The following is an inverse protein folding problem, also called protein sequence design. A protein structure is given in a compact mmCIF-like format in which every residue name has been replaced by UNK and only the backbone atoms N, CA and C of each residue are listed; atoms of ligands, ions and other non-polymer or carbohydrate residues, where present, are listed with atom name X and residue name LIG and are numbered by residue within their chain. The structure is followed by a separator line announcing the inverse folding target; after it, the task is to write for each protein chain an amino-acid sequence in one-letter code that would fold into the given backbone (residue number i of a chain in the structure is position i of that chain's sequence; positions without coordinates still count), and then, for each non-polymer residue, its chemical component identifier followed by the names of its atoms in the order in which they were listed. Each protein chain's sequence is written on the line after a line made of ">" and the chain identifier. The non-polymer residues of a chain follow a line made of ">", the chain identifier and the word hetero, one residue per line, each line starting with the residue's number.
data_IF_693934379076
#
_entry.id   IF_693934379076
#
_cell.length_a   1.000
_cell.length_b   1.000
_cell.length_c   1.000
_cell.angle_alpha   90.00
_cell.angle_beta   90.00
_cell.angle_gamma   90.00
#
_symmetry.space_group_name_H-M   'P 1'
#
loop_
_entity.id
_entity.type
_entity.pdbx_description
1 polymer ?
#
# COMPACT_ATOMS: atom_id res chain seq x y z
N UNK A 1 -16.21 -7.31 22.06
CA UNK A 1 -15.78 -6.50 20.68
C UNK A 1 -15.09 -7.14 20.13
N UNK A 2 -15.90 -7.77 19.03
CA UNK A 2 -14.91 -8.51 17.87
C UNK A 2 -14.08 -7.34 16.84
N UNK A 3 -13.64 -7.77 16.64
CA UNK A 3 -12.12 -6.72 15.86
C UNK A 3 -11.80 -7.32 14.31
N UNK A 4 -12.29 -6.65 13.27
CA UNK A 4 -12.40 -7.14 11.65
C UNK A 4 -11.15 -6.23 10.91
N UNK A 5 -10.03 -6.92 10.98
CA UNK A 5 -9.20 -5.96 10.38
C UNK A 5 -9.20 -5.23 8.77
N UNK A 6 -10.45 -5.90 8.15
CA UNK A 6 -10.34 -5.63 7.05
C UNK A 6 -11.74 -5.59 6.45
N UNK A 7 -12.51 -5.18 7.48
CA UNK A 7 -13.92 -4.22 7.23
C UNK A 7 -13.53 -2.99 7.28
N UNK A 8 -14.04 -2.18 5.99
CA UNK A 8 -13.72 -1.52 4.63
C UNK A 8 -12.74 -0.95 4.19
N UNK A 9 -11.80 -1.74 4.06
CA UNK A 9 -10.55 -2.02 3.24
C UNK A 9 -10.78 -1.38 1.83
N UNK A 10 -11.74 -1.38 1.13
CA UNK A 10 -12.13 -1.41 0.15
C UNK A 10 -12.34 0.57 -0.27
N UNK A 11 -12.35 1.51 1.13
CA UNK A 11 -12.72 2.54 1.32
C UNK A 11 -11.05 3.22 1.39
N UNK A 12 -9.88 2.30 0.94
CA UNK A 12 -8.65 3.20 0.70
C UNK A 12 -8.83 3.53 -0.63
N UNK A 13 -9.30 2.97 -1.34
CA UNK A 13 -9.37 3.38 -2.78
C UNK A 13 -10.20 4.87 -2.91
N UNK A 14 -9.49 5.68 -4.32
CA UNK A 14 -8.70 5.64 -4.72
C UNK A 14 -7.36 5.49 -4.60
N UNK A 15 -6.93 5.80 -3.31
CA UNK A 15 -5.56 5.84 -3.03
C UNK A 15 -4.79 4.04 -3.48
N UNK A 16 -3.68 4.28 -3.24
CA UNK A 16 -2.88 3.21 -4.26
C UNK A 16 -2.77 2.39 -2.61
N UNK A 17 -2.53 1.05 -3.18
CA UNK A 17 -2.18 -0.08 -2.31
C UNK A 17 -1.04 -1.15 -2.70
N UNK A 18 -0.07 -1.18 -1.78
CA UNK A 18 0.78 -1.84 -1.92
C UNK A 18 1.36 -3.05 -0.61
N UNK A 19 0.87 -4.62 -1.19
CA UNK A 19 1.40 -5.11 -0.15
C UNK A 19 2.47 -6.15 -0.64
N UNK A 20 2.95 -6.42 0.31
CA UNK A 20 4.08 -7.20 0.23
C UNK A 20 4.09 -8.23 1.07
N UNK A 21 4.59 -9.47 0.78
CA UNK A 21 4.35 -10.98 1.26
C UNK A 21 5.30 -11.82 0.91
N UNK A 22 5.94 -12.15 2.04
CA UNK A 22 7.17 -13.73 1.63
C UNK A 22 6.31 -15.04 1.07
N UNK A 23 6.69 -15.42 0.02
CA UNK A 23 6.72 -16.73 -0.48
C UNK A 23 6.09 -18.20 0.62
N UNK A 24 7.10 -18.32 1.23
CA UNK A 24 6.97 -19.45 2.49
C UNK A 24 6.42 -18.84 3.55
N UNK A 25 5.93 -17.39 4.14
CA UNK A 25 5.41 -16.88 4.85
C UNK A 25 4.38 -17.38 5.81
N UNK A 26 4.16 -17.89 6.93
CA UNK A 26 2.87 -18.86 7.38
C UNK A 26 1.80 -17.78 7.09
N UNK A 27 2.24 -16.13 7.22
CA UNK A 27 1.37 -15.08 7.30
C UNK A 27 0.78 -14.73 5.83
N UNK A 28 1.57 -15.24 4.72
CA UNK A 28 1.06 -15.08 3.59
C UNK A 28 -0.45 -14.80 3.41
N UNK A 29 -1.44 -15.75 3.44
CA UNK A 29 -2.84 -15.41 3.62
C UNK A 29 -3.19 -14.38 4.33
N UNK A 30 -2.68 -13.47 4.92
CA UNK A 30 -3.48 -12.82 5.25
C UNK A 30 -3.51 -11.73 4.20
N UNK A 31 -2.11 -11.11 3.84
CA UNK A 31 -1.88 -10.48 2.40
C UNK A 31 -3.00 -10.43 1.34
N UNK A 32 -2.78 -12.15 1.44
CA UNK A 32 -3.48 -12.36 -0.16
C UNK A 32 -5.18 -12.45 0.05
N UNK A 33 -5.92 -12.28 1.53
CA UNK A 33 -6.98 -12.13 1.97
C UNK A 33 -7.41 -10.71 1.89
N UNK A 34 -6.60 -9.87 2.17
CA UNK A 34 -6.62 -7.86 2.36
C UNK A 34 -6.49 -7.42 0.99
N UNK A 35 -5.64 -8.51 0.21
CA UNK A 35 -5.60 -7.88 -0.97
C UNK A 35 -7.13 -8.26 -1.98
N UNK A 36 -7.52 -9.16 -1.68
CA UNK A 36 -8.39 -9.75 -2.28
C UNK A 36 -10.24 -9.07 -2.06
N UNK A 37 -9.94 -8.19 -1.11
CA UNK A 37 -10.87 -7.16 -0.36
C UNK A 37 -10.63 -5.88 -0.56
N UNK A 38 -9.56 -5.45 -0.93
CA UNK A 38 -9.12 -4.12 -1.39
C UNK A 38 -9.58 -3.18 -2.46
N UNK A 39 -9.65 -2.49 -2.40
CA UNK A 39 -10.28 -1.46 -3.67
C UNK A 39 -9.30 -1.40 -4.74
N UNK A 40 -9.24 -0.50 -6.00
CA UNK A 40 -8.38 -0.36 -6.87
C UNK A 40 -7.78 1.13 -6.37
N UNK A 41 -6.71 1.42 -7.05
CA UNK A 41 -5.30 0.53 -7.65
C UNK A 41 -4.73 0.11 -6.27
N UNK A 42 -4.52 -1.71 -6.58
CA UNK A 42 -3.94 -2.28 -5.83
C UNK A 42 -2.60 -3.22 -6.94
N UNK A 43 -2.12 -3.48 -5.52
CA UNK A 43 -0.28 -4.38 -6.03
C UNK A 43 -0.13 -5.56 -4.91
N UNK A 44 0.20 -6.85 -5.20
CA UNK A 44 0.48 -7.66 -4.70
C UNK A 44 2.08 -8.24 -4.75
N UNK A 45 3.18 -7.73 -4.38
CA UNK A 45 4.32 -8.75 -4.37
C UNK A 45 5.05 -9.58 -3.29
N UNK A 46 5.16 -10.93 -4.07
CA UNK A 46 5.24 -12.27 -3.50
C UNK A 46 7.01 -12.04 -3.69
N UNK A 47 7.58 -12.21 -2.79
CA UNK A 47 8.78 -12.48 -2.57
C UNK A 47 9.61 -13.32 -2.73
N UNK A 48 9.48 -14.52 -3.59
CA UNK A 48 10.17 -15.91 -3.72
C UNK A 48 11.26 -16.24 -2.82
N UNK A 49 10.69 -17.75 -1.59
CA UNK A 49 11.56 -18.10 -1.27
C UNK A 49 11.63 -17.39 0.43
N UNK A 50 10.80 -15.89 0.22
CA UNK A 50 11.11 -15.44 1.73
C UNK A 50 10.28 -16.11 2.96
N UNK A 51 10.41 -15.88 3.80
CA UNK A 51 9.61 -16.73 5.16
C UNK A 51 8.77 -15.13 5.77
N UNK A 52 8.35 -15.29 6.79
CA UNK A 52 7.74 -14.47 7.88
C UNK A 52 8.84 -13.14 8.27
N UNK A 53 9.97 -13.80 9.01
CA UNK A 53 10.95 -13.09 9.88
C UNK A 53 11.47 -12.42 8.73
N UNK A 54 12.24 -13.13 7.57
CA UNK A 54 13.41 -12.61 6.35
C UNK A 54 13.00 -11.07 5.83
N UNK A 55 11.62 -10.24 5.73
CA UNK A 55 11.41 -9.47 5.56
C UNK A 55 11.76 -8.60 6.41
N UNK A 56 12.10 -8.37 7.82
CA UNK A 56 12.17 -7.14 8.82
C UNK A 56 13.76 -7.11 8.67
N UNK A 57 14.53 -7.63 8.51
CA UNK A 57 16.20 -7.36 8.30
C UNK A 57 17.35 -8.50 7.19
N UNK A 58 16.85 -9.02 6.86
CA UNK A 58 17.60 -9.48 5.26
C UNK A 58 17.52 -8.55 4.02
N UNK A 59 17.84 -7.36 4.06
CA UNK A 59 18.37 -6.65 2.94
C UNK A 59 18.07 -7.40 2.00
N UNK A 60 18.75 -8.04 1.65
CA UNK A 60 18.75 -8.81 0.29
C UNK A 60 17.34 -9.11 -0.44
N UNK A 61 16.26 -9.46 0.59
CA UNK A 61 14.75 -9.90 0.93
C UNK A 61 14.19 -9.23 0.21
N UNK A 62 14.54 -7.82 0.39
CA UNK A 62 12.80 -6.80 1.24
C UNK A 62 13.86 -6.20 -0.42
N UNK A 63 12.18 -5.67 -1.26
CA UNK A 63 11.71 -5.47 -2.34
C UNK A 63 12.12 -3.68 -2.17
N UNK A 64 13.30 -3.34 -1.88
CA UNK A 64 13.89 -1.79 -1.99
C UNK A 64 12.99 -1.30 -3.26
N UNK A 65 13.81 -1.41 -4.50
CA UNK A 65 13.40 -0.90 -5.91
C UNK A 65 11.74 -0.72 -5.56
N UNK A 66 10.89 -1.73 -5.23
CA UNK A 66 9.45 -1.60 -5.81
C UNK A 66 8.58 -0.27 -4.64
N UNK A 67 8.95 -0.78 -3.52
CA UNK A 67 8.77 0.35 -2.44
C UNK A 67 9.11 1.62 -2.59
N UNK A 68 10.44 1.51 -2.91
CA UNK A 68 11.13 3.21 -3.76
C UNK A 68 9.72 4.03 -5.01
N UNK A 69 10.06 2.95 -5.83
CA UNK A 69 9.20 3.52 -7.28
C UNK A 69 7.72 3.97 -6.85
N UNK A 70 7.25 2.94 -5.44
CA UNK A 70 5.82 3.54 -5.18
C UNK A 70 5.72 4.35 -4.52
N UNK A 71 6.01 5.15 -3.41
CA UNK A 71 6.28 5.79 -2.43
C UNK A 71 6.64 7.21 -3.68
N UNK A 72 7.60 7.02 -4.23
CA UNK A 72 7.90 8.36 -5.02
C UNK A 72 6.99 8.66 -5.70
N UNK A 73 6.63 7.41 -7.66
CA UNK A 73 5.17 8.10 -7.69
C UNK A 73 3.88 8.29 -6.49
N UNK A 74 3.40 7.75 -5.57
CA UNK A 74 2.35 8.12 -4.70
C UNK A 74 2.39 9.46 -4.06
N UNK A 75 4.00 10.29 -3.79
CA UNK A 75 3.96 10.78 -2.59
C UNK A 75 4.61 12.28 -2.78
N UNK A 76 4.82 12.38 -4.04
CA UNK A 76 4.75 13.44 -5.22
C UNK A 76 3.99 14.60 -4.42
N UNK A 77 4.57 15.89 -3.50
CA UNK A 77 3.51 16.74 -3.33
C UNK A 77 2.93 17.33 -4.53
N UNK A 78 1.71 17.37 -4.77
CA UNK A 78 1.06 18.84 -5.92
C UNK A 78 0.81 19.55 -5.06
N UNK A 79 2.38 20.56 -4.92
CA UNK A 79 1.81 22.21 -5.04
C UNK A 79 1.13 22.86 -5.64
N UNK A 80 -0.22 22.32 -5.59
CA UNK A 80 -1.42 23.10 -6.52
C UNK A 80 -1.76 23.83 -5.69
N UNK A 81 -0.63 25.37 -5.08
CA UNK A 81 -1.71 26.71 -4.62
C UNK A 81 -2.53 27.48 -5.85
N UNK A 82 -3.88 26.73 -5.33
CA UNK A 82 -4.97 27.84 -6.30
C UNK A 82 -5.90 28.74 -4.70
N UNK A 83 -4.56 29.53 -4.34
CA UNK A 83 -5.79 30.73 -3.84
C UNK A 83 -6.63 31.04 -4.40
N UNK A 84 -7.71 30.32 -4.19
CA UNK A 84 -9.37 30.85 -4.65
C UNK A 84 -9.54 32.33 -4.45
N UNK A 85 -9.29 33.56 -5.49
CA UNK A 85 -9.90 34.81 -5.25
C UNK A 85 -10.94 34.63 -5.66
N UNK A 86 -12.30 34.83 -4.21
CA UNK A 86 -13.31 35.08 -4.73
C UNK A 86 -13.75 36.30 -5.50
N UNK A 87 -14.75 36.22 -5.92
CA UNK A 87 -14.83 37.55 -6.42
C UNK A 87 -15.82 38.80 -5.36
N UNK A 88 -15.39 40.17 -5.52
CA UNK A 88 -15.80 40.76 -4.41
C UNK A 88 -16.84 41.36 -4.93
N UNK A 89 -17.99 41.34 -4.49
CA UNK A 89 -19.22 41.98 -4.65
C UNK A 89 -19.23 43.20 -4.37
N UNK A 90 -19.62 43.88 -5.58
CA UNK A 90 -20.23 45.31 -5.48
C UNK A 90 -21.17 45.08 -6.66
#
# INVERSE_FOLDING_TARGET
>A
MNFYPFNDIETISPRPMLFIAGEKAHSIEFSQDAYKLAGQPKELVIVPGAGHVDLYDRVNLIPWDKLESFFKKNLHSKTEGTVGLLPERK
#
